data_IF_475257712450
#
_entry.id   IF_475257712450
#
_cell.length_a   1.000
_cell.length_b   1.000
_cell.length_c   1.000
_cell.angle_alpha   90.00
_cell.angle_beta   90.00
_cell.angle_gamma   90.00
#
_symmetry.space_group_name_H-M   'P 1'
#
loop_
_entity.id
_entity.type
_entity.pdbx_description
1 polymer ?
#
# COMPACT_ATOMS: atom_id res chain seq x y z
N UNK A 1 -3.33 16.43 -18.97
CA UNK A 1 -4.40 15.93 -17.87
C UNK A 1 -3.30 16.12 -16.52
N UNK A 2 -4.10 16.91 -15.62
CA UNK A 2 -3.32 17.73 -14.72
C UNK A 2 -2.96 16.51 -13.81
N UNK A 3 -1.60 17.43 -13.40
CA UNK A 3 -0.66 16.32 -12.61
C UNK A 3 -1.67 15.84 -11.40
N UNK A 4 -2.45 17.07 -10.45
CA UNK A 4 -3.05 17.12 -9.58
C UNK A 4 -3.90 15.81 -9.32
N UNK A 5 -5.01 15.84 -10.69
CA UNK A 5 -6.11 15.10 -10.47
C UNK A 5 -5.95 13.58 -10.55
N UNK A 6 -4.10 13.30 -11.64
CA UNK A 6 -3.39 12.17 -11.41
C UNK A 6 -3.46 11.89 -10.42
N UNK A 7 -2.97 13.03 -9.32
CA UNK A 7 -2.69 12.56 -7.38
C UNK A 7 -4.03 12.11 -6.81
N UNK A 8 -4.47 12.87 -7.09
CA UNK A 8 -6.11 12.21 -6.80
C UNK A 8 -6.41 10.79 -6.95
N UNK A 9 -6.33 10.60 -8.11
CA UNK A 9 -6.58 9.26 -8.69
C UNK A 9 -5.81 8.24 -8.23
N UNK A 10 -4.58 8.03 -8.26
CA UNK A 10 -3.73 7.75 -7.71
C UNK A 10 -3.98 7.32 -6.06
N UNK A 11 -3.96 8.21 -5.36
CA UNK A 11 -4.18 8.04 -3.82
C UNK A 11 -5.80 7.27 -3.53
N UNK A 12 -6.84 7.62 -4.35
CA UNK A 12 -8.03 7.22 -4.05
C UNK A 12 -8.01 5.52 -4.43
N UNK A 13 -7.12 5.52 -5.60
CA UNK A 13 -6.58 3.70 -5.68
C UNK A 13 -6.34 3.13 -4.77
N UNK A 14 -5.07 3.83 -4.24
CA UNK A 14 -4.12 3.09 -2.97
C UNK A 14 -4.94 3.47 -2.02
N UNK A 15 -6.03 3.93 -1.63
CA UNK A 15 -6.66 3.90 -0.37
C UNK A 15 -7.92 2.36 -0.43
N UNK A 16 -8.27 2.13 -1.65
CA UNK A 16 -9.17 0.96 -2.12
C UNK A 16 -8.67 -0.10 -1.90
N UNK A 17 -7.11 -0.67 -2.26
CA UNK A 17 -6.12 -1.36 -2.42
C UNK A 17 -5.93 -2.06 -1.24
N UNK A 18 -5.37 -0.77 0.15
CA UNK A 18 -5.07 -0.78 1.55
C UNK A 18 -5.92 -1.39 2.39
N UNK A 19 -7.04 -0.58 1.59
CA UNK A 19 -8.58 -1.07 2.91
C UNK A 19 -8.92 -2.78 2.28
N UNK A 20 -9.15 -2.64 1.44
CA UNK A 20 -9.53 -4.05 1.02
C UNK A 20 -8.03 -5.56 1.58
N UNK A 21 -7.00 -4.81 1.12
CA UNK A 21 -5.59 -5.82 1.77
C UNK A 21 -5.66 -6.16 3.19
N UNK A 22 -6.47 -4.96 4.28
CA UNK A 22 -6.21 -4.88 5.63
C UNK A 22 -7.93 -5.54 6.30
N UNK A 23 -9.00 -5.10 5.49
CA UNK A 23 -10.39 -5.68 6.01
C UNK A 23 -10.57 -6.87 5.82
N UNK A 24 -9.93 -7.03 4.28
CA UNK A 24 -10.67 -9.11 4.51
C UNK A 24 -10.02 -9.90 5.17
N UNK A 25 -8.65 -10.36 5.89
CA UNK A 25 -7.51 -10.48 6.36
C UNK A 25 -8.24 -10.47 8.13
N UNK A 26 -8.80 -9.04 8.12
CA UNK A 26 -9.06 -8.47 9.59
C UNK A 26 -10.71 -9.08 9.90
N UNK A 27 -11.34 -8.80 9.07
CA UNK A 27 -12.84 -9.63 9.08
C UNK A 27 -12.68 -11.34 9.19
N UNK A 28 -11.89 -11.75 8.26
CA UNK A 28 -11.99 -13.40 8.27
C UNK A 28 -11.62 -13.96 9.63
N UNK A 29 -10.37 -12.58 9.93
CA UNK A 29 -9.62 -13.40 11.44
C UNK A 29 -10.61 -13.23 12.72
N UNK A 30 -11.53 -12.18 12.42
CA UNK A 30 -12.57 -11.76 14.08
C UNK A 30 -13.68 -11.70 13.67
N UNK A 31 -14.32 -12.00 13.02
CA UNK A 31 -15.83 -12.64 12.55
C UNK A 31 -16.08 -14.09 12.68
N UNK A 32 -15.21 -14.43 11.93
CA UNK A 32 -15.25 -15.99 11.13
C UNK A 32 -14.90 -17.14 12.20
N UNK A 33 -15.14 -18.33 12.61
CA UNK A 33 -14.80 -19.31 13.36
C UNK A 33 -13.62 -19.72 13.08
N UNK A 34 -12.64 -20.32 13.59
CA UNK A 34 -11.20 -20.83 13.01
C UNK A 34 -11.21 -21.78 12.37
N UNK A 35 -12.22 -22.14 11.68
CA UNK A 35 -11.90 -23.47 10.50
C UNK A 35 -12.29 -22.79 9.21
N UNK A 36 -13.52 -21.76 9.62
CA UNK A 36 -13.55 -21.15 8.29
C UNK A 36 -13.10 -19.44 8.14
N UNK A 37 -12.36 -19.04 8.68
CA UNK A 37 -11.60 -17.89 8.48
C UNK A 37 -10.24 -18.51 7.20
N UNK A 38 -9.74 -19.72 7.62
CA UNK A 38 -8.68 -20.13 6.93
C UNK A 38 -8.99 -20.66 5.88
N UNK A 39 -10.30 -21.28 5.35
CA UNK A 39 -11.05 -21.29 3.86
C UNK A 39 -11.32 -20.06 3.13
N UNK A 40 -11.87 -18.91 3.83
CA UNK A 40 -11.86 -18.07 3.42
C UNK A 40 -10.65 -16.99 2.72
N UNK A 41 -9.27 -16.88 3.91
CA UNK A 41 -8.88 -16.64 3.52
C UNK A 41 -7.67 -17.27 1.93
N UNK A 42 -7.83 -18.62 2.24
CA UNK A 42 -7.14 -19.19 1.23
C UNK A 42 -7.81 -19.00 -0.14
N UNK A 43 -9.04 -18.90 -0.26
CA UNK A 43 -9.85 -18.70 -1.46
C UNK A 43 -9.70 -17.02 -2.03
N UNK A 44 -9.52 -16.07 -1.05
CA UNK A 44 -9.08 -14.80 -1.27
C UNK A 44 -7.66 -14.58 -1.49
N UNK A 45 -6.80 -15.43 -1.41
CA UNK A 45 -5.24 -15.30 -1.54
C UNK A 45 -4.93 -15.04 -2.70
N UNK A 46 -5.58 -15.35 -3.98
CA UNK A 46 -5.10 -15.11 -4.89
C UNK A 46 -5.19 -13.70 -5.42
N UNK A 47 -6.49 -12.97 -4.97
CA UNK A 47 -7.07 -11.53 -5.11
C UNK A 47 -6.09 -11.44 -4.13
N UNK A 48 -5.75 -11.22 -3.24
CA UNK A 48 -5.31 -10.46 -1.86
C UNK A 48 -3.17 -10.39 -2.69
N UNK A 49 -3.65 -11.23 -3.26
CA UNK A 49 -1.54 -11.36 -3.82
C UNK A 49 -1.69 -10.29 -4.98
N UNK A 50 -2.68 -10.15 -5.52
CA UNK A 50 -2.59 -9.42 -6.83
C UNK A 50 -2.82 -7.83 -6.60
N UNK A 51 -4.01 -7.58 -6.05
CA UNK A 51 -3.81 -6.59 -5.14
C UNK A 51 -3.05 -5.61 -4.11
N UNK A 52 -2.02 -6.73 -3.91
CA UNK A 52 -0.57 -6.39 -3.16
C UNK A 52 0.31 -5.99 -4.32
N UNK A 53 0.60 -6.72 -5.07
CA UNK A 53 1.45 -5.92 -6.28
C UNK A 53 1.04 -4.84 -7.48
N UNK A 54 -0.10 -4.73 -7.27
CA UNK A 54 -0.99 -3.36 -8.07
C UNK A 54 -0.17 -2.35 -6.76
N UNK A 55 -1.41 -2.49 -5.65
CA UNK A 55 -0.79 -1.18 -4.57
C UNK A 55 0.44 -0.93 -4.66
N UNK A 56 1.85 -2.09 -4.95
CA UNK A 56 3.20 -1.49 -4.69
C UNK A 56 2.99 -0.49 -5.96
N UNK A 57 2.75 -0.97 -7.56
CA UNK A 57 2.69 -0.36 -8.48
C UNK A 57 1.94 1.29 -8.41
N UNK A 58 0.98 1.02 -7.70
CA UNK A 58 -0.13 2.60 -7.72
C UNK A 58 1.33 3.21 -6.75
N UNK A 59 1.75 2.77 -5.84
CA UNK A 59 2.51 3.48 -4.61
C UNK A 59 3.69 3.97 -5.50
N UNK A 60 4.32 2.91 -6.32
CA UNK A 60 5.75 3.62 -7.11
C UNK A 60 4.94 4.70 -7.83
N UNK A 61 4.19 4.47 -8.36
CA UNK A 61 3.40 5.56 -9.59
C UNK A 61 3.22 7.02 -8.38
N UNK A 62 2.60 7.34 -7.27
CA UNK A 62 2.45 7.71 -6.42
C UNK A 62 3.78 8.53 -6.01
N UNK A 63 4.86 8.37 -5.91
CA UNK A 63 6.25 8.97 -5.85
C UNK A 63 6.64 9.51 -7.57
N UNK A 64 6.31 9.18 -8.23
CA UNK A 64 6.69 9.37 -10.06
C UNK A 64 5.86 10.52 -9.89
N UNK A 65 4.36 10.77 -9.70
CA UNK A 65 3.54 11.79 -9.57
C UNK A 65 3.80 13.50 -8.60
N UNK A 66 4.42 12.59 -7.47
CA UNK A 66 4.98 13.11 -6.63
C UNK A 66 5.99 14.03 -7.03
N UNK A 67 6.69 13.68 -8.03
CA UNK A 67 8.33 14.20 -8.57
C UNK A 67 8.57 14.94 -9.45
N UNK A 68 6.89 15.05 -10.15
CA UNK A 68 6.12 15.75 -11.59
C UNK A 68 5.74 17.40 -10.59
N UNK A 69 4.46 16.93 -10.02
CA UNK A 69 4.03 18.22 -8.78
C UNK A 69 5.24 18.87 -8.29
N UNK A 70 6.32 18.83 -8.03
CA UNK A 70 7.34 19.02 -6.81
C UNK A 70 8.59 19.72 -8.34
N UNK A 71 8.58 19.66 -9.58
CA UNK A 71 9.38 20.13 -10.58
C UNK A 71 8.74 20.55 -11.83
N UNK A 72 7.16 20.65 -11.82
CA UNK A 72 6.33 21.17 -12.42
C UNK A 72 6.45 20.67 -13.77
N UNK A 73 7.23 19.53 -14.72
CA UNK A 73 7.67 18.76 -15.47
C UNK A 73 7.43 17.28 -15.80
N UNK A 74 7.04 17.22 -16.62
CA UNK A 74 6.57 15.45 -16.62
C UNK A 74 7.78 15.30 -16.65
N UNK A 75 9.07 14.98 -17.35
CA UNK A 75 10.06 14.16 -17.49
C UNK A 75 11.09 14.27 -15.89
N UNK A 76 10.52 15.01 -15.33
CA UNK A 76 10.61 14.30 -13.72
C UNK A 76 10.44 13.48 -12.99
N UNK A 77 9.59 12.64 -13.70
CA UNK A 77 8.79 11.14 -13.20
C UNK A 77 9.89 10.34 -13.42
N UNK A 78 10.49 10.59 -14.20
CA UNK A 78 11.68 9.35 -14.13
C UNK A 78 13.26 10.07 -14.03
N UNK A 79 13.22 11.38 -13.45
CA UNK A 79 14.31 11.71 -13.03
C UNK A 79 15.20 11.57 -11.70
N UNK A 80 16.38 10.42 -11.78
CA UNK A 80 16.61 10.21 -10.75
C UNK A 80 17.23 10.83 -9.25
N UNK A 81 17.08 12.24 -10.10
CA UNK A 81 17.65 13.08 -8.90
C UNK A 81 16.36 14.04 -8.29
N UNK A 82 16.03 14.18 -8.82
CA UNK A 82 13.92 14.36 -8.40
C UNK A 82 13.87 13.35 -7.75
N UNK A 83 13.67 11.93 -8.28
CA UNK A 83 12.89 10.76 -7.29
C UNK A 83 13.29 10.75 -5.87
N UNK A 84 15.32 11.06 -5.98
CA UNK A 84 15.82 10.66 -4.43
C UNK A 84 15.81 12.26 -3.61
N UNK A 85 15.73 13.60 -4.25
CA UNK A 85 15.21 14.56 -3.44
C UNK A 85 13.14 14.47 -2.61
N UNK A 86 12.79 13.96 -3.29
CA UNK A 86 11.26 13.60 -2.99
C UNK A 86 11.24 11.96 -1.84
N UNK A 87 12.70 11.13 -2.10
CA UNK A 87 12.35 10.21 -1.03
C UNK A 87 12.92 10.92 0.43
N UNK A 88 14.37 11.98 0.02
CA UNK A 88 14.71 12.36 1.12
C UNK A 88 13.78 13.22 1.69
N UNK A 89 12.19 13.62 1.88
CA UNK A 89 11.15 14.08 2.09
C UNK A 89 10.59 13.22 3.21
N UNK A 90 10.29 14.03 4.35
CA UNK A 90 9.45 13.55 5.57
C UNK A 90 8.46 12.56 4.51
N UNK A 91 7.80 13.35 3.69
CA UNK A 91 6.27 12.61 3.17
C UNK A 91 6.73 11.22 1.85
N UNK A 92 7.68 11.46 1.52
CA UNK A 92 8.94 10.04 0.68
C UNK A 92 8.79 9.54 1.39
N UNK A 93 9.56 9.41 2.93
CA UNK A 93 10.03 8.45 3.35
C UNK A 93 8.73 7.79 3.71
N UNK A 94 7.51 8.13 4.61
CA UNK A 94 6.30 7.63 4.63
C UNK A 94 5.95 6.66 3.64
N UNK A 95 6.38 6.89 2.18
CA UNK A 95 5.62 6.94 1.05
C UNK A 95 6.86 5.08 0.70
N UNK A 96 8.17 4.78 1.23
CA UNK A 96 9.04 4.10 1.02
C UNK A 96 8.43 3.19 2.48
N UNK A 97 8.07 3.32 3.21
CA UNK A 97 8.08 2.80 4.46
C UNK A 97 6.13 1.98 3.92
N UNK A 98 5.33 2.50 3.34
CA UNK A 98 4.07 2.21 3.06
C UNK A 98 4.56 0.63 1.60
N UNK A 99 5.40 1.13 0.84
CA UNK A 99 6.21 0.09 -0.36
C UNK A 99 6.84 -0.93 0.15
N UNK A 100 7.37 -0.63 1.42
CA UNK A 100 8.16 -1.98 2.32
C UNK A 100 6.96 -2.86 3.06
N UNK A 101 6.32 -2.17 4.10
CA UNK A 101 5.23 -3.04 4.52
C UNK A 101 4.40 -3.19 3.44
N UNK A 102 3.43 -3.05 1.91
CA UNK A 102 3.09 -3.92 1.22
C UNK A 102 3.82 -4.99 0.69
N UNK A 103 5.20 -4.53 0.48
CA UNK A 103 5.92 -6.20 -0.24
C UNK A 103 6.56 -7.11 0.56
N UNK A 104 6.47 -6.52 2.14
CA UNK A 104 6.23 -7.85 3.17
C UNK A 104 5.20 -8.48 3.30
N UNK A 105 3.95 -7.56 2.87
CA UNK A 105 2.40 -8.51 2.68
C UNK A 105 2.19 -9.17 1.67
N UNK A 106 2.46 -9.38 0.10
CA UNK A 106 3.29 -9.42 -1.19
C UNK A 106 3.97 -11.04 -0.90
N UNK A 107 4.90 -10.81 -0.14
CA UNK A 107 5.66 -12.21 -0.15
C UNK A 107 5.04 -12.62 1.06
N UNK A 108 4.16 -12.65 1.99
CA UNK A 108 3.90 -13.45 3.09
C UNK A 108 2.44 -14.49 2.13
N UNK A 109 1.80 -13.10 1.60
CA UNK A 109 0.85 -14.08 0.32
C UNK A 109 1.21 -14.83 -0.50
N UNK A 110 2.65 -14.99 -0.70
CA UNK A 110 3.45 -16.45 -1.54
C UNK A 110 3.26 -17.65 -1.63
N UNK A 111 2.83 -17.90 0.55
CA UNK A 111 2.83 -19.30 1.23
C UNK A 111 1.03 -19.04 1.90
N UNK A 112 0.54 -20.32 2.05
CA UNK A 112 -0.80 -20.24 2.52
C UNK A 112 -0.41 -19.68 3.91
N UNK A 113 -1.52 -18.79 4.20
CA UNK A 113 -1.88 -18.08 5.82
C UNK A 113 -1.80 -19.29 7.11
N UNK A 114 -1.61 -20.28 6.82
CA UNK A 114 -1.81 -21.15 7.99
C UNK A 114 -1.96 -21.04 9.11
N UNK A 115 -1.00 -20.41 9.57
CA UNK A 115 -0.85 -20.08 11.11
C UNK A 115 -0.99 -18.51 11.25
N UNK A 116 -1.84 -18.77 12.68
CA UNK A 116 -1.89 -17.26 13.63
C UNK A 116 -1.22 -15.90 13.68
N UNK A 117 0.07 -16.42 13.52
CA UNK A 117 0.96 -15.26 14.02
C UNK A 117 0.92 -15.22 12.37
N UNK A 118 1.43 -16.13 11.20
CA UNK A 118 1.64 -15.65 10.00
C UNK A 118 0.19 -14.42 9.32
N UNK A 119 -0.87 -15.04 9.77
CA UNK A 119 -1.86 -14.10 9.59
C UNK A 119 -2.30 -12.27 10.48
N UNK A 120 -1.47 -12.25 11.55
CA UNK A 120 -1.29 -11.63 12.31
C UNK A 120 -0.12 -10.68 11.74
N UNK A 121 0.85 -10.81 11.12
CA UNK A 121 1.80 -10.41 10.29
C UNK A 121 1.50 -9.54 9.45
N UNK A 122 0.55 -10.32 8.80
CA UNK A 122 0.33 -9.71 7.66
C UNK A 122 -0.92 -8.66 7.87
N UNK A 123 -1.98 -8.86 8.53
CA UNK A 123 -2.64 -7.85 8.73
C UNK A 123 -1.87 -6.38 9.72
N UNK A 124 -1.43 -6.91 10.93
CA UNK A 124 0.09 -5.47 11.07
C UNK A 124 0.14 -4.67 9.83
N UNK A 125 1.05 -5.42 8.85
CA UNK A 125 1.64 -4.87 7.85
C UNK A 125 0.71 -4.10 7.23
N UNK A 126 -0.55 -4.80 6.71
CA UNK A 126 -1.19 -3.95 5.84
C UNK A 126 -1.93 -2.57 6.45
N UNK A 127 -2.22 -3.06 7.96
CA UNK A 127 -2.66 -1.85 8.82
C UNK A 127 -1.32 -0.73 9.22
N UNK A 128 -0.49 -0.64 8.92
CA UNK A 128 1.00 0.30 8.92
C UNK A 128 0.88 0.71 7.72
N UNK A 129 0.78 -0.01 6.44
CA UNK A 129 0.42 0.85 5.53
C UNK A 129 -0.62 1.75 5.38
N UNK A 130 -2.08 0.95 5.76
CA UNK A 130 -2.85 2.01 5.71
C UNK A 130 -2.94 3.45 6.65
N UNK A 131 -2.39 3.06 8.09
CA UNK A 131 -2.45 4.19 9.04
C UNK A 131 -1.13 5.31 8.72
N UNK A 132 -0.03 4.98 7.82
CA UNK A 132 1.05 5.73 7.06
C UNK A 132 -0.14 7.01 6.14
N UNK A 133 -1.21 6.53 5.71
CA UNK A 133 -1.58 7.42 4.92
C UNK A 133 -2.67 8.99 5.83
N UNK A 134 -2.66 8.06 6.75
CA UNK A 134 -3.05 9.31 8.15
C UNK A 134 -1.83 10.35 8.37
N UNK A 135 0.03 9.97 7.92
CA UNK A 135 1.02 10.91 8.69
C UNK A 135 0.53 11.82 7.41
N UNK A 136 0.45 11.83 5.52
CA UNK A 136 0.75 12.48 5.41
C UNK A 136 -0.93 13.39 5.01
N UNK A 137 -1.82 13.55 5.74
CA UNK A 137 -2.51 14.83 5.62
C UNK A 137 -2.48 16.10 6.69
N UNK A 138 -1.64 15.60 7.84
CA UNK A 138 -1.49 16.67 9.48
C UNK A 138 -0.55 17.33 9.41
N UNK A 139 0.66 16.71 8.56
CA UNK A 139 1.89 17.50 8.83
C UNK A 139 2.41 19.01 8.64
N UNK A 140 1.31 19.58 7.55
CA UNK A 140 1.60 20.90 7.11
C UNK A 140 0.24 21.89 7.61
N UNK A 141 -0.12 21.87 8.80
CA UNK A 141 -0.83 22.36 9.27
C UNK A 141 -0.76 23.31 10.43
#
# INVERSE_FOLDING_TARGET
MDADVLNIGVRFLLYIELAVLFGVPLFAGWLLRSTDNVAVLESWRPTLRFIAWAAIVTAALGLSVMAVQMAGAWNAAWNRKMLLAVIGTPYGQAWLFRIAALFGVAVLLLWPLRRAPERAIAISLAGIALGSLAWGGHALA
#
